data_IF_406535725187
#
_entry.id   IF_406535725187
#
_cell.length_a   1.000
_cell.length_b   1.000
_cell.length_c   1.000
_cell.angle_alpha   90.00
_cell.angle_beta   90.00
_cell.angle_gamma   90.00
#
_symmetry.space_group_name_H-M   'P 1'
#
loop_
_entity.id
_entity.type
_entity.pdbx_description
1 polymer ?
#
# COMPACT_ATOMS: atom_id res chain seq x y z
N UNK A 1 -13.14 19.94 -6.46
CA UNK A 1 -12.63 20.83 -5.16
C UNK A 1 -12.62 20.24 -3.93
N UNK A 2 -11.35 19.82 -3.35
CA UNK A 2 -11.64 18.55 -2.34
C UNK A 2 -12.12 19.65 -1.07
N UNK A 3 -12.80 19.31 -0.21
CA UNK A 3 -13.32 19.38 0.95
C UNK A 3 -11.96 19.73 1.70
N UNK A 4 -11.93 20.52 2.55
CA UNK A 4 -10.68 20.92 3.28
C UNK A 4 -9.92 19.67 4.39
N UNK A 5 -10.93 19.07 4.41
CA UNK A 5 -10.84 17.60 5.54
C UNK A 5 -10.71 15.97 4.80
N UNK A 6 -10.79 16.21 3.57
CA UNK A 6 -11.01 15.02 3.22
C UNK A 6 -9.06 14.48 2.89
N UNK A 7 -9.01 13.10 3.03
CA UNK A 7 -7.87 12.28 3.08
C UNK A 7 -8.07 12.38 1.50
N UNK A 8 -6.32 11.95 1.80
CA UNK A 8 -6.08 11.88 0.06
C UNK A 8 -5.49 10.48 0.14
N UNK A 9 -5.02 9.71 0.70
CA UNK A 9 -4.46 8.12 0.67
C UNK A 9 -4.88 7.72 2.15
N UNK A 10 -5.31 6.48 2.01
CA UNK A 10 -5.60 5.48 2.94
C UNK A 10 -4.31 4.38 2.77
N UNK A 11 -2.85 3.79 3.96
CA UNK A 11 -2.36 3.16 3.49
C UNK A 11 -2.53 2.18 4.71
N UNK A 12 -2.85 1.03 3.90
CA UNK A 12 -2.98 -0.25 4.92
C UNK A 12 -1.78 -0.86 5.25
N UNK A 13 -1.42 -1.29 6.68
CA UNK A 13 -0.34 -2.37 6.63
C UNK A 13 -0.99 -3.31 7.80
N UNK A 14 -0.92 -4.60 7.43
CA UNK A 14 -0.86 -6.06 7.97
C UNK A 14 0.04 -5.92 8.97
N UNK A 15 0.22 -6.08 10.25
CA UNK A 15 1.53 -6.88 11.32
C UNK A 15 0.73 -8.16 11.75
N UNK A 16 1.97 -8.94 11.44
CA UNK A 16 2.01 -10.33 12.08
C UNK A 16 3.81 -10.70 12.48
N UNK A 17 4.29 -10.46 13.61
CA UNK A 17 5.83 -11.24 14.34
C UNK A 17 6.74 -10.17 13.21
N UNK A 18 6.73 -8.76 13.06
CA UNK A 18 7.34 -8.04 12.23
C UNK A 18 8.39 -6.51 13.22
N UNK A 19 8.74 -7.08 14.48
CA UNK A 19 8.95 -6.11 14.89
C UNK A 19 10.65 -5.48 14.79
N UNK A 20 11.24 -6.55 14.18
CA UNK A 20 12.62 -6.23 13.11
C UNK A 20 12.39 -5.21 12.32
N UNK A 21 11.14 -4.88 11.79
CA UNK A 21 10.87 -4.01 10.48
C UNK A 21 10.17 -3.05 10.22
N UNK A 22 9.28 -2.88 10.93
CA UNK A 22 7.88 -2.93 11.54
C UNK A 22 8.37 -0.97 11.87
N UNK A 23 9.08 -0.32 12.29
CA UNK A 23 9.89 0.46 12.75
C UNK A 23 10.10 1.12 11.56
N UNK A 24 11.33 0.68 10.15
CA UNK A 24 11.66 1.52 9.25
C UNK A 24 10.29 0.84 8.36
N UNK A 25 9.71 0.34 7.80
CA UNK A 25 8.09 0.83 7.10
C UNK A 25 7.34 1.78 7.62
N UNK A 26 7.08 2.36 9.13
CA UNK A 26 6.48 3.13 9.44
C UNK A 26 7.35 4.94 9.41
N UNK A 27 8.74 4.69 9.46
CA UNK A 27 9.14 5.85 9.33
C UNK A 27 9.14 6.14 8.08
N UNK A 28 9.28 5.00 6.67
CA UNK A 28 9.06 5.49 5.38
C UNK A 28 7.97 6.36 4.52
N UNK A 29 7.19 6.49 5.80
CA UNK A 29 5.68 6.65 5.52
C UNK A 29 5.88 8.66 5.71
N UNK A 30 6.50 8.97 6.72
CA UNK A 30 6.68 10.37 7.46
C UNK A 30 7.28 11.35 6.28
N UNK A 31 7.56 10.93 5.83
CA UNK A 31 8.68 11.77 4.07
C UNK A 31 7.76 11.51 3.10
N UNK A 32 6.28 11.65 2.69
CA UNK A 32 5.16 11.91 2.10
C UNK A 32 4.62 12.54 1.17
N UNK A 33 6.08 14.26 0.92
CA UNK A 33 5.29 15.40 0.52
C UNK A 33 3.82 15.92 1.62
N UNK A 34 3.21 16.88 0.98
CA UNK A 34 1.97 17.24 1.82
C UNK A 34 0.85 16.44 1.39
N UNK A 35 0.97 15.13 1.19
CA UNK A 35 -0.19 14.43 1.71
C UNK A 35 -0.79 14.23 2.00
N UNK A 36 -2.13 14.60 2.23
CA UNK A 36 -2.91 14.14 3.59
C UNK A 36 -3.41 12.73 3.70
N UNK A 37 -2.72 11.76 4.35
CA UNK A 37 -2.85 10.17 4.80
C UNK A 37 -3.37 10.02 5.62
N UNK A 38 -3.94 9.21 5.76
CA UNK A 38 -4.05 8.05 7.57
C UNK A 38 -3.02 6.54 7.16
N UNK A 39 -2.73 5.99 7.99
CA UNK A 39 -2.02 5.14 8.21
C UNK A 39 -2.87 3.68 9.14
N UNK A 40 -3.02 3.19 8.63
CA UNK A 40 -4.36 1.99 9.20
C UNK A 40 -3.12 0.78 9.54
N UNK A 41 -2.83 0.79 10.83
CA UNK A 41 -1.82 -0.80 11.69
C UNK A 41 -2.78 -1.62 11.77
N UNK A 42 -3.58 -2.76 11.16
CA UNK A 42 -3.56 -4.05 11.26
C UNK A 42 -3.04 -4.88 12.16
N UNK A 43 -2.84 -4.96 13.59
CA UNK A 43 -2.43 -6.20 14.32
C UNK A 43 -2.87 -7.49 14.06
N UNK A 44 -2.39 -8.12 13.52
CA UNK A 44 -3.40 -9.70 13.29
C UNK A 44 -2.54 -10.58 14.31
N UNK A 45 -2.55 -10.13 15.44
CA UNK A 45 -2.32 -11.40 16.41
C UNK A 45 -0.82 -11.48 16.96
N UNK A 46 0.11 -10.50 16.30
CA UNK A 46 1.30 -10.84 17.10
C UNK A 46 1.66 -10.99 18.33
N UNK A 47 2.66 -12.18 18.27
CA UNK A 47 2.97 -12.46 20.14
C UNK A 47 4.40 -12.03 20.56
N UNK A 48 4.79 -11.35 19.57
CA UNK A 48 6.22 -10.07 19.36
C UNK A 48 6.23 -8.46 19.96
N UNK A 49 6.72 -8.04 19.77
CA UNK A 49 6.93 -6.54 19.86
C UNK A 49 6.07 -5.78 19.14
N UNK A 50 5.57 -6.10 17.83
CA UNK A 50 5.25 -5.31 16.88
C UNK A 50 3.32 -4.53 17.29
N UNK A 51 2.63 -5.52 18.29
CA UNK A 51 1.69 -4.85 18.59
C UNK A 51 1.77 -3.45 19.48
N UNK A 52 2.94 -3.49 20.41
CA UNK A 52 3.35 -2.77 21.25
C UNK A 52 3.95 -1.19 20.52
N UNK A 53 5.16 -1.60 19.42
CA UNK A 53 5.51 -0.41 18.78
C UNK A 53 4.22 0.25 18.03
N UNK A 54 3.59 -0.32 17.18
CA UNK A 54 2.30 0.51 16.22
C UNK A 54 1.84 0.67 17.54
N UNK A 55 1.25 0.61 18.25
CA UNK A 55 0.52 1.52 19.82
C UNK A 55 1.58 2.57 19.59
N UNK A 56 3.29 2.28 20.11
CA UNK A 56 3.64 3.85 20.58
C UNK A 56 4.02 4.75 19.55
N UNK A 57 4.11 4.40 17.96
CA UNK A 57 3.39 5.15 16.88
C UNK A 57 2.42 5.97 16.80
N UNK A 58 0.71 5.13 16.98
CA UNK A 58 -0.19 5.83 17.18
C UNK A 58 -0.15 6.76 18.35
N UNK A 59 0.76 6.69 19.57
CA UNK A 59 0.83 8.10 20.54
C UNK A 59 1.29 9.16 20.05
N UNK A 60 1.87 8.79 19.09
CA UNK A 60 2.68 10.21 18.70
C UNK A 60 2.60 11.07 17.20
N UNK A 61 2.04 10.02 16.25
CA UNK A 61 1.49 10.80 15.10
C UNK A 61 -0.31 10.54 14.82
N UNK A 62 -0.81 11.58 14.79
CA UNK A 62 -2.33 11.18 14.83
C UNK A 62 -2.93 10.56 13.44
N UNK A 63 -2.29 10.65 12.43
CA UNK A 63 -2.63 10.17 11.51
C UNK A 63 -2.14 8.33 10.89
N UNK A 64 -2.07 8.13 12.43
CA UNK A 64 -1.79 6.28 12.40
C UNK A 64 -2.88 6.26 13.49
N UNK A 65 -3.64 4.76 12.85
CA UNK A 65 -4.85 4.53 13.34
C UNK A 65 -4.18 2.49 13.71
N UNK A 66 -4.40 2.33 15.04
CA UNK A 66 -4.24 0.92 14.91
C UNK A 66 -5.61 -0.18 15.58
N UNK A 67 -5.80 -1.29 14.55
CA UNK A 67 -6.45 -2.03 15.00
C UNK A 67 -5.92 -3.49 15.51
N UNK A 68 -6.14 -4.27 16.69
CA UNK A 68 -5.70 -5.47 16.64
C UNK A 68 -7.09 -6.64 16.61
N UNK A 69 -6.81 -7.34 16.35
CA UNK A 69 -7.72 -8.59 15.62
C UNK A 69 -6.75 -9.92 16.27
N UNK A 70 -7.38 -11.00 16.38
CA UNK A 70 -6.96 -12.67 16.56
C UNK A 70 -6.87 -12.47 14.72
N UNK A 71 -5.58 -13.12 15.07
CA UNK A 71 -5.11 -13.75 13.57
C UNK A 71 -5.85 -14.41 12.44
N UNK A 72 -5.84 -13.88 11.73
CA UNK A 72 -6.68 -14.32 10.44
C UNK A 72 -6.05 -14.50 9.38
N UNK A 73 -5.16 -13.77 9.37
CA UNK A 73 -4.00 -13.91 7.88
C UNK A 73 -3.86 -12.60 7.64
N UNK A 74 -2.92 -12.35 6.58
CA UNK A 74 -2.88 -10.97 6.15
C UNK A 74 -3.80 -10.42 5.20
N UNK A 75 -4.80 -11.36 4.24
CA UNK A 75 -6.60 -11.19 3.81
C UNK A 75 -6.96 -10.42 4.51
N UNK A 76 -7.56 -11.30 5.73
CA UNK A 76 -8.50 -10.75 6.81
C UNK A 76 -7.74 -8.95 7.55
N UNK A 77 -6.50 -9.10 7.61
CA UNK A 77 -6.31 -7.67 8.17
C UNK A 77 -6.13 -6.52 7.16
N UNK A 78 -5.75 -7.21 5.44
CA UNK A 78 -6.14 -5.72 4.54
C UNK A 78 -7.72 -5.43 4.38
N UNK A 79 -8.34 -6.63 4.75
CA UNK A 79 -10.23 -6.12 4.53
C UNK A 79 -10.12 -5.29 5.61
N UNK A 80 -10.30 -5.63 6.87
CA UNK A 80 -10.25 -4.52 8.21
C UNK A 80 -9.70 -3.61 7.88
N UNK A 81 -8.33 -2.77 7.07
CA UNK A 81 -8.13 -1.96 7.01
C UNK A 81 -9.34 -0.98 6.00
N UNK A 82 -9.51 -2.18 5.02
CA UNK A 82 -9.94 -1.23 3.95
C UNK A 82 -11.73 -1.03 4.50
N UNK A 83 -12.37 -1.71 5.16
CA UNK A 83 -13.79 -1.43 5.86
C UNK A 83 -13.56 -0.29 6.90
N UNK A 84 -12.77 0.14 7.35
CA UNK A 84 -12.44 1.73 7.98
C UNK A 84 -11.74 2.86 7.43
N UNK A 85 -11.15 2.87 6.13
CA UNK A 85 -10.38 3.72 5.15
C UNK A 85 -11.25 4.43 4.56
N UNK A 86 -11.07 5.74 4.80
CA UNK A 86 -11.74 7.14 4.23
C UNK A 86 -11.07 7.30 3.33
N UNK A 87 -9.87 7.43 2.39
CA UNK A 87 -9.16 8.06 1.79
C UNK A 87 -9.97 8.16 0.47
N UNK A 88 -9.37 9.10 -0.62
CA UNK A 88 -9.76 9.02 -1.77
C UNK A 88 -9.42 7.72 -2.36
N UNK A 89 -8.04 7.29 -2.35
CA UNK A 89 -7.11 5.76 -2.17
C UNK A 89 -6.76 5.19 -1.54
N UNK A 90 -6.76 4.19 -2.12
CA UNK A 90 -5.87 2.67 -1.20
C UNK A 90 -4.69 2.41 -1.45
N UNK A 91 -3.63 2.44 -0.39
CA UNK A 91 -2.43 1.73 -0.65
C UNK A 91 -2.36 0.22 0.22
N UNK A 92 -1.96 -0.76 -0.31
CA UNK A 92 -1.45 -1.76 0.54
C UNK A 92 0.44 -1.66 0.93
N UNK A 93 0.49 -2.12 2.06
CA UNK A 93 2.01 -1.93 2.31
C UNK A 93 2.55 -3.11 3.16
N UNK A 94 3.32 -3.79 2.83
CA UNK A 94 3.85 -4.88 3.81
C UNK A 94 4.68 -4.33 4.62
N UNK A 95 4.51 -5.30 6.33
CA UNK A 95 5.42 -4.38 6.96
C UNK A 95 6.66 -4.60 7.36
N UNK A 96 7.10 -5.16 6.50
CA UNK A 96 8.53 -5.31 6.40
C UNK A 96 8.83 -4.80 5.02
N UNK A 97 8.29 -4.01 4.55
CA UNK A 97 8.68 -2.62 2.99
C UNK A 97 9.25 -1.85 3.67
N UNK A 98 9.21 -1.03 2.72
CA UNK A 98 9.50 0.49 2.70
C UNK A 98 9.28 1.31 1.24
N UNK A 99 8.69 2.35 2.19
CA UNK A 99 8.33 3.18 1.02
C UNK A 99 9.60 4.32 0.30
N UNK A 100 10.32 5.06 -0.52
CA UNK A 100 11.02 6.11 -0.92
C UNK A 100 10.24 7.36 -0.98
N UNK A 101 10.92 8.50 -0.37
CA UNK A 101 10.32 9.49 -0.28
C UNK A 101 9.53 9.77 -1.28
N UNK A 102 8.54 10.93 -0.74
CA UNK A 102 7.60 11.19 -2.05
C UNK A 102 6.73 10.61 -3.33
N UNK A 103 7.02 9.17 -3.14
CA UNK A 103 6.39 8.12 -3.99
C UNK A 103 5.23 8.32 -3.85
N UNK A 104 4.60 7.84 -3.00
CA UNK A 104 2.88 8.22 -2.55
C UNK A 104 2.15 9.21 -3.39
N UNK A 105 2.94 10.77 -3.01
CA UNK A 105 2.42 12.06 -3.40
C UNK A 105 2.60 11.79 -5.02
N UNK A 106 3.66 11.29 -6.17
CA UNK A 106 3.49 11.70 -7.10
C UNK A 106 3.07 10.39 -8.00
N UNK A 107 2.20 9.23 -7.25
CA UNK A 107 1.37 8.29 -7.83
C UNK A 107 -0.24 8.91 -7.39
N UNK A 108 -0.33 9.75 -6.50
CA UNK A 108 -1.39 10.55 -6.32
C UNK A 108 -1.79 11.27 -7.31
N UNK A 109 -0.60 12.07 -7.53
CA UNK A 109 -0.82 13.32 -8.40
C UNK A 109 -1.26 12.72 -9.71
N UNK A 110 -0.69 11.56 -9.77
CA UNK A 110 -0.83 10.93 -11.57
C UNK A 110 -2.36 10.36 -11.62
N UNK A 111 -2.78 9.87 -10.62
CA UNK A 111 -4.46 9.07 -10.10
C UNK A 111 -4.88 10.28 -10.03
N UNK A 112 -5.32 11.57 -9.40
CA UNK A 112 -5.65 12.78 -9.77
C UNK A 112 -6.28 13.25 -10.92
N UNK A 113 -4.46 13.43 -11.39
CA UNK A 113 -4.65 14.18 -12.72
C UNK A 113 -4.94 13.50 -14.02
N UNK A 114 -5.26 12.26 -14.10
CA UNK A 114 -6.03 11.10 -15.25
C UNK A 114 -7.04 10.56 -14.54
N UNK A 115 -7.71 10.95 -13.25
CA UNK A 115 -9.23 10.23 -13.14
C UNK A 115 -8.99 8.96 -12.84
N UNK A 116 -7.45 8.78 -12.80
CA UNK A 116 -7.36 6.65 -13.05
C UNK A 116 -7.63 6.12 -12.02
N UNK A 117 -8.34 4.90 -12.46
CA UNK A 117 -9.37 4.04 -11.05
C UNK A 117 -7.64 3.38 -10.44
N UNK A 118 -6.76 2.76 -10.91
CA UNK A 118 -5.78 2.25 -10.35
C UNK A 118 -4.56 2.57 -10.88
N UNK A 119 -3.24 2.75 -10.19
CA UNK A 119 -2.28 3.86 -10.99
C UNK A 119 -1.27 2.85 -10.19
N UNK A 120 0.53 2.20 -11.14
CA UNK A 120 0.91 1.45 -10.55
C UNK A 120 2.48 1.81 -10.50
N UNK A 121 2.82 1.53 -9.45
CA UNK A 121 4.53 1.76 -8.77
C UNK A 121 5.71 1.25 -9.64
N UNK A 122 6.80 1.37 -9.48
CA UNK A 122 7.78 0.55 -9.62
C UNK A 122 8.41 -0.06 -8.27
N UNK A 123 8.48 -1.58 -8.12
CA UNK A 123 9.34 -1.91 -6.94
C UNK A 123 11.07 -2.40 -7.11
N UNK A 124 11.69 -1.90 -6.16
CA UNK A 124 12.94 -2.59 -6.00
C UNK A 124 13.37 -3.81 -5.12
N UNK A 125 13.70 -4.69 -5.54
CA UNK A 125 14.10 -5.54 -4.62
C UNK A 125 15.84 -5.34 -3.81
N UNK A 126 15.72 -4.83 -2.22
CA UNK A 126 16.51 -4.49 -1.40
C UNK A 126 16.80 -5.86 -0.79
N UNK A 127 18.37 -6.24 -0.46
CA UNK A 127 19.28 -7.56 -0.17
C UNK A 127 19.34 -6.87 1.47
N UNK A 128 19.68 -8.16 2.31
CA UNK A 128 19.91 -7.90 3.55
C UNK A 128 21.44 -6.62 3.49
N UNK A 129 22.15 -6.85 2.91
CA UNK A 129 23.37 -6.28 2.76
C UNK A 129 23.16 -4.40 2.42
N UNK A 130 21.77 -4.49 2.14
CA UNK A 130 21.24 -3.12 1.86
C UNK A 130 21.94 -2.76 -0.07
N UNK A 131 22.06 -4.07 -0.63
CA UNK A 131 22.08 -3.52 -1.72
C UNK A 131 20.61 -3.72 -2.47
N UNK A 132 20.70 -2.78 -3.81
CA UNK A 132 19.20 -3.26 -4.71
C UNK A 132 19.53 -3.01 -5.92
N UNK A 133 18.68 -4.47 -5.95
CA UNK A 133 18.17 -4.75 -7.49
C UNK A 133 17.42 -3.54 -8.29
N UNK A 134 18.37 -3.74 -9.64
CA UNK A 134 17.72 -2.74 -10.67
C UNK A 134 16.36 -2.75 -11.06
N UNK A 135 15.31 -1.88 -10.55
CA UNK A 135 13.98 -1.60 -10.66
C UNK A 135 13.66 -3.10 -11.33
N UNK A 136 12.33 -3.96 -10.68
CA UNK A 136 11.98 -4.79 -12.38
C UNK A 136 11.45 -3.87 -13.83
N UNK A 137 11.90 -3.76 -14.56
CA UNK A 137 12.06 -3.08 -15.81
C UNK A 137 10.26 -2.87 -15.72
N UNK A 138 9.34 -2.25 -15.20
CA UNK A 138 8.25 -2.15 -15.67
C UNK A 138 9.05 -1.57 -16.91
N UNK A 139 7.71 -1.89 -18.36
CA UNK A 139 7.32 -1.63 -19.15
C UNK A 139 8.05 -0.42 -20.07
N UNK A 140 9.74 -1.28 -20.55
CA UNK A 140 10.53 0.24 -21.31
C UNK A 140 11.28 1.55 -21.22
N UNK A 141 12.28 1.74 -20.66
CA UNK A 141 13.36 2.83 -20.97
C UNK A 141 12.51 3.86 -20.37
N UNK A 142 11.98 4.42 -19.23
CA UNK A 142 11.45 5.34 -19.11
C UNK A 142 10.20 5.22 -18.28
N UNK A 143 10.04 6.31 -17.77
CA UNK A 143 8.71 6.57 -16.98
C UNK A 143 7.47 6.73 -17.71
N UNK A 144 6.95 5.16 -18.11
CA UNK A 144 5.78 5.16 -19.23
C UNK A 144 4.16 6.02 -18.66
N UNK A 145 4.50 7.25 -18.43
CA UNK A 145 3.02 7.86 -18.31
C UNK A 145 1.37 6.84 -19.46
N UNK A 146 1.12 5.96 -19.19
CA UNK A 146 0.12 5.92 -20.31
C UNK A 146 -0.98 5.37 -19.52
N UNK A 147 -1.83 6.02 -19.80
CA UNK A 147 -3.19 5.73 -19.47
C UNK A 147 -3.54 4.62 -20.87
N UNK A 148 -4.13 3.44 -19.37
CA UNK A 148 -5.02 2.38 -20.23
C UNK A 148 -6.17 2.07 -19.77
N UNK A 149 -7.20 1.21 -20.74
CA UNK A 149 -8.16 0.26 -19.97
C UNK A 149 -7.39 -0.65 -19.14
N UNK A 150 -8.52 -1.21 -18.67
CA UNK A 150 -7.93 -2.37 -17.30
C UNK A 150 -7.64 -3.38 -18.46
N UNK A 151 -8.39 -3.64 -19.44
CA UNK A 151 -7.72 -5.11 -20.67
C UNK A 151 -6.61 -4.59 -20.97
N UNK A 152 -6.04 -3.77 -21.71
CA UNK A 152 -4.82 -3.46 -21.99
C UNK A 152 -3.97 -3.47 -21.48
N UNK A 153 -4.26 -2.76 -19.85
CA UNK A 153 -3.38 -2.31 -18.86
C UNK A 153 -2.52 -4.24 -18.76
N UNK A 154 -3.48 -4.98 -18.54
CA UNK A 154 -3.70 -6.32 -17.84
C UNK A 154 -2.72 -6.74 -19.38
N UNK A 155 -3.12 -6.90 -20.55
CA UNK A 155 -2.34 -7.11 -22.10
C UNK A 155 -0.72 -7.02 -21.72
N UNK A 156 -0.57 -5.50 -21.69
CA UNK A 156 0.43 -5.26 -21.47
C UNK A 156 1.24 -5.79 -20.81
N UNK A 157 1.06 -5.65 -18.95
CA UNK A 157 1.48 -6.11 -18.24
C UNK A 157 2.41 -7.65 -18.05
N UNK A 158 1.31 -8.49 -18.85
CA UNK A 158 1.38 -10.22 -19.51
C UNK A 158 2.52 -10.06 -20.36
N UNK A 159 2.26 -9.46 -21.69
CA UNK A 159 3.27 -9.20 -22.26
C UNK A 159 4.49 -9.29 -22.11
N UNK A 160 4.87 -8.14 -21.27
CA UNK A 160 6.58 -7.37 -20.75
C UNK A 160 6.98 -9.03 -19.44
N UNK A 161 6.23 -9.88 -19.37
CA UNK A 161 6.42 -10.57 -18.22
C UNK A 161 6.61 -9.86 -16.80
N UNK A 162 5.60 -8.76 -16.44
CA UNK A 162 5.50 -8.12 -15.13
C UNK A 162 4.96 -7.96 -14.13
N UNK A 163 3.88 -9.30 -14.92
CA UNK A 163 2.29 -9.45 -14.18
C UNK A 163 2.69 -10.11 -12.83
N UNK A 164 3.23 -9.17 -11.69
CA UNK A 164 3.37 -10.11 -10.16
C UNK A 164 1.78 -9.13 -9.46
N UNK A 165 1.55 -10.81 -9.15
CA UNK A 165 0.38 -10.37 -8.36
C UNK A 165 0.42 -10.34 -7.10
N UNK A 166 0.46 -8.88 -6.97
CA UNK A 166 0.91 -8.18 -5.45
C UNK A 166 0.19 -6.58 -5.15
N UNK A 167 -0.23 -6.31 -4.44
CA UNK A 167 -1.25 -5.23 -4.02
C UNK A 167 -0.32 -4.14 -3.50
N UNK A 168 1.07 -4.37 -2.95
CA UNK A 168 1.59 -3.16 -2.83
C UNK A 168 2.23 -2.20 -3.83
N UNK A 169 2.50 -2.64 -4.85
CA UNK A 169 2.82 -1.75 -6.10
C UNK A 169 1.71 -0.63 -6.57
N UNK A 170 0.67 -0.79 -6.02
CA UNK A 170 -0.56 0.08 -6.52
C UNK A 170 -0.76 0.80 -5.59
N UNK A 171 -2.18 2.15 -6.15
CA UNK A 171 -2.59 2.89 -5.30
C UNK A 171 -4.09 2.50 -5.92
N UNK A 172 -5.16 2.75 -5.45
CA UNK A 172 -6.31 2.01 -6.24
C UNK A 172 -7.75 3.08 -5.74
N UNK A 173 -8.37 3.78 -6.15
CA UNK A 173 -9.62 4.37 -6.13
C UNK A 173 -10.54 3.56 -5.44
N UNK A 174 -10.66 4.72 -4.53
CA UNK A 174 -11.34 3.37 -3.22
C UNK A 174 -12.97 3.82 -3.59
N UNK A 175 -13.66 4.53 -4.44
CA UNK A 175 -14.96 3.90 -4.87
C UNK A 175 -15.02 3.12 -5.68
N UNK A 176 -13.65 3.05 -6.89
CA UNK A 176 -13.65 1.89 -7.83
C UNK A 176 -13.37 0.52 -6.89
N UNK A 177 -12.91 0.33 -6.37
CA UNK A 177 -13.10 -1.08 -5.33
C UNK A 177 -14.43 -1.04 -4.70
N UNK A 178 -14.88 -0.31 -4.18
CA UNK A 178 -16.34 -0.57 -3.74
C UNK A 178 -17.35 -1.10 -4.67
N UNK A 179 -17.11 -0.19 -5.94
CA UNK A 179 -17.80 -0.79 -6.84
C UNK A 179 -17.97 -2.15 -7.88
N UNK A 180 -16.88 -2.88 -7.26
CA UNK A 180 -16.48 -3.63 -7.61
C UNK A 180 -16.13 -4.95 -6.70
N UNK A 181 -16.83 -4.21 -5.62
CA UNK A 181 -16.62 -5.32 -3.95
C UNK A 181 -15.47 -5.79 -4.23
N UNK A 182 -14.16 -5.52 -4.10
CA UNK A 182 -13.04 -5.94 -4.00
C UNK A 182 -12.50 -6.13 -2.64
N UNK A 183 -12.53 -7.32 -2.37
CA UNK A 183 -12.01 -8.06 -1.08
C UNK A 183 -10.78 -8.89 -1.20
N UNK A 184 -10.12 -9.63 -0.36
CA UNK A 184 -9.11 -10.45 -0.29
C UNK A 184 -9.09 -11.77 0.26
N UNK A 185 -9.42 -12.61 -0.82
CA UNK A 185 -9.89 -14.20 0.04
C UNK A 185 -9.11 -14.24 1.30
N UNK A 186 -10.28 -14.89 2.08
CA UNK A 186 -9.56 -15.25 3.56
C UNK A 186 -9.17 -16.45 3.66
N UNK A 187 -7.98 -17.31 4.48
CA UNK A 187 -7.99 -18.32 4.84
C UNK A 187 -7.38 -19.08 3.37
N UNK A 188 -7.01 -18.33 2.20
CA UNK A 188 -5.93 -19.08 1.10
C UNK A 188 -4.65 -19.28 1.79
N UNK A 189 -3.68 -20.27 1.21
CA UNK A 189 -2.20 -19.77 1.37
C UNK A 189 -1.91 -19.02 -0.40
N UNK A 190 -1.02 -17.91 -0.05
CA UNK A 190 -0.98 -17.02 -1.00
C UNK A 190 -1.55 -16.28 -1.92
N UNK A 191 -1.95 -15.48 -1.30
CA UNK A 191 -3.29 -14.89 -1.08
C UNK A 191 -2.50 -13.58 -2.17
N UNK A 192 -1.56 -13.84 -3.16
CA UNK A 192 -1.58 -12.35 -4.27
C UNK A 192 -2.19 -13.29 -5.72
#
# INVERSE_FOLDING_TARGET
MNTPNQIDISIIIPIYNVEKYLTVCIDSLMNQGDLRMEIILVNDGSTDLSGEIADEYAKKEERIKVIHQENGGASAARNVGLDIATGEYIAFLDSDDWIKDESLSLLYDEAVKHHADVVMGNMWLCHQDGSMDKPFKCISNGSIKKLLSGKEGFIELVKTCFYLPTPVRYIYNRKYLHKMQARFEEGIMHED
#
